data_IF_975600531657
#
_entry.id   IF_975600531657
#
_cell.length_a   1.000
_cell.length_b   1.000
_cell.length_c   1.000
_cell.angle_alpha   90.00
_cell.angle_beta   90.00
_cell.angle_gamma   90.00
#
_symmetry.space_group_name_H-M   'P 1'
#
loop_
_entity.id
_entity.type
_entity.pdbx_description
1 polymer ?
#
# COMPACT_ATOMS: atom_id res chain seq x y z
N UNK A 1 21.65 -5.91 -18.12
CA UNK A 1 22.01 -4.19 -17.54
C UNK A 1 20.89 -3.69 -18.09
N UNK A 2 20.16 -3.65 -16.47
CA UNK A 2 18.78 -3.09 -16.30
C UNK A 2 18.75 -1.18 -16.11
N UNK A 3 18.38 -1.00 -17.69
CA UNK A 3 18.04 0.11 -17.25
C UNK A 3 17.48 0.91 -15.68
N UNK A 4 17.65 1.74 -15.73
CA UNK A 4 17.57 2.26 -13.58
C UNK A 4 16.50 3.77 -14.62
N UNK A 5 15.23 3.13 -14.16
CA UNK A 5 14.13 3.93 -14.34
C UNK A 5 14.53 5.11 -13.55
N UNK A 6 14.48 6.59 -14.24
CA UNK A 6 14.75 7.91 -13.97
C UNK A 6 13.16 7.94 -13.45
N UNK A 7 13.62 8.38 -11.82
CA UNK A 7 11.86 8.71 -11.04
C UNK A 7 11.90 10.05 -11.68
N UNK A 8 10.61 10.22 -12.53
CA UNK A 8 9.90 11.46 -12.99
C UNK A 8 8.63 11.69 -11.89
N UNK A 9 9.26 12.99 -11.37
CA UNK A 9 7.57 13.05 -10.73
C UNK A 9 6.83 14.27 -11.63
N UNK A 10 5.91 13.26 -12.17
CA UNK A 10 5.27 14.11 -13.38
C UNK A 10 4.21 15.23 -12.86
N UNK A 11 4.23 16.18 -13.12
CA UNK A 11 2.83 16.92 -12.09
C UNK A 11 1.75 16.89 -12.73
N UNK A 12 1.16 16.47 -11.64
CA UNK A 12 -0.42 15.87 -12.03
C UNK A 12 -0.76 16.90 -12.97
N UNK A 13 -1.84 16.44 -14.41
CA UNK A 13 -2.53 17.07 -15.53
C UNK A 13 -3.22 17.53 -14.53
N UNK A 14 -3.90 19.13 -15.51
CA UNK A 14 -4.24 20.41 -14.70
C UNK A 14 -6.07 19.93 -15.61
N UNK A 15 -6.38 18.65 -16.17
CA UNK A 15 -7.53 18.16 -15.60
C UNK A 15 -7.82 17.02 -15.14
N UNK A 16 -6.85 16.87 -13.97
CA UNK A 16 -7.01 15.71 -13.34
C UNK A 16 -6.80 16.10 -11.80
N UNK A 17 -7.76 15.62 -10.72
CA UNK A 17 -7.66 15.88 -9.67
C UNK A 17 -6.55 15.15 -8.67
N UNK A 18 -5.36 16.23 -8.35
CA UNK A 18 -4.56 15.62 -7.66
C UNK A 18 -4.41 14.89 -6.66
N UNK A 19 -3.94 14.23 -6.51
CA UNK A 19 -3.96 13.33 -4.49
C UNK A 19 -2.67 14.53 -3.68
N UNK A 20 -2.91 14.27 -1.88
CA UNK A 20 -1.94 15.22 -1.65
C UNK A 20 -0.47 14.47 -1.96
N UNK A 21 -0.34 13.06 -1.45
CA UNK A 21 0.89 12.38 -1.80
C UNK A 21 0.64 11.21 -3.68
N UNK A 22 1.90 11.37 -4.11
CA UNK A 22 2.08 10.29 -4.96
C UNK A 22 2.58 9.23 -4.27
N UNK A 23 1.35 7.43 -4.96
CA UNK A 23 1.74 6.50 -4.14
C UNK A 23 2.11 5.82 -5.36
N UNK A 24 2.90 4.92 -5.23
CA UNK A 24 3.48 3.75 -5.73
C UNK A 24 2.77 2.36 -5.23
N UNK A 25 1.76 1.32 -6.23
CA UNK A 25 1.17 0.23 -6.33
C UNK A 25 2.44 -0.07 -6.72
N UNK A 26 2.65 -1.92 -5.90
CA UNK A 26 3.20 -2.73 -5.98
C UNK A 26 2.63 -4.17 -5.28
N UNK A 27 3.23 -5.12 -6.29
CA UNK A 27 3.00 -6.72 -5.22
C UNK A 27 4.54 -7.25 -5.12
N UNK A 28 4.37 -8.26 -4.37
CA UNK A 28 4.80 -9.46 -4.04
C UNK A 28 3.77 -10.84 -4.10
N UNK A 29 4.96 -11.45 -4.92
CA UNK A 29 4.08 -13.14 -4.94
C UNK A 29 5.45 -13.82 -4.17
N UNK A 30 4.97 -15.09 -3.20
CA UNK A 30 5.81 -15.61 -2.92
C UNK A 30 6.47 -17.19 -3.73
N UNK A 31 7.79 -16.94 -3.57
CA UNK A 31 8.02 -17.81 -4.66
C UNK A 31 8.13 -19.32 -3.54
N UNK A 32 8.01 -20.01 -4.70
CA UNK A 32 7.92 -21.72 -4.04
C UNK A 32 9.30 -21.86 -4.04
N UNK A 33 9.15 -22.69 -2.26
CA UNK A 33 10.37 -23.17 -1.50
C UNK A 33 10.52 -22.05 -0.27
N UNK A 34 12.21 -21.75 -0.07
CA UNK A 34 12.81 -21.71 0.68
C UNK A 34 12.37 -20.18 0.17
N UNK A 35 12.34 -19.41 1.09
CA UNK A 35 12.36 -17.61 0.74
C UNK A 35 13.60 -17.36 2.06
N UNK A 36 14.04 -15.87 1.55
CA UNK A 36 14.99 -15.54 2.73
C UNK A 36 14.00 -14.06 2.60
N UNK A 37 13.75 -13.50 4.15
CA UNK A 37 13.08 -12.25 4.36
C UNK A 37 14.36 -11.67 3.70
N UNK A 38 15.51 -11.36 3.97
CA UNK A 38 16.46 -10.23 3.90
C UNK A 38 16.55 -9.42 2.11
N UNK A 39 15.73 -10.87 1.33
CA UNK A 39 15.71 -10.69 -0.22
C UNK A 39 14.22 -10.17 -0.22
N UNK A 40 13.64 -9.59 0.57
CA UNK A 40 11.28 -9.18 0.33
C UNK A 40 11.70 -7.91 -0.67
N UNK A 41 12.80 -7.18 -0.35
CA UNK A 41 12.64 -5.89 -0.57
C UNK A 41 13.25 -6.05 -2.11
N UNK A 42 13.74 -7.11 -2.89
CA UNK A 42 13.97 -7.94 -4.23
C UNK A 42 13.30 -7.63 -5.27
N UNK A 43 12.39 -8.31 -4.40
CA UNK A 43 10.89 -9.24 -5.06
C UNK A 43 9.43 -8.41 -4.97
N UNK A 44 9.54 -7.38 -4.48
CA UNK A 44 8.43 -6.54 -4.26
C UNK A 44 9.03 -5.77 -5.96
N UNK A 45 7.64 -6.16 -6.85
CA UNK A 45 7.96 -5.46 -8.19
C UNK A 45 6.51 -4.36 -8.03
N UNK A 46 7.11 -3.13 -8.51
CA UNK A 46 5.76 -1.85 -8.97
C UNK A 46 5.43 -2.11 -10.19
N UNK A 47 3.89 -1.72 -10.15
CA UNK A 47 2.98 -1.88 -11.06
C UNK A 47 3.03 0.00 -11.72
N UNK A 48 2.44 0.53 -10.83
CA UNK A 48 2.05 2.01 -11.03
C UNK A 48 2.39 3.10 -10.08
N UNK A 49 2.73 4.17 -10.33
CA UNK A 49 3.07 5.45 -9.54
C UNK A 49 2.06 6.28 -10.30
N UNK A 50 1.26 6.70 -9.14
CA UNK A 50 0.01 8.01 -9.42
C UNK A 50 -0.13 9.13 -8.42
N UNK A 51 -0.18 10.19 -9.10
CA UNK A 51 -0.46 11.33 -7.81
C UNK A 51 -1.59 12.11 -8.65
N UNK A 52 -2.99 11.21 -9.17
CA UNK A 52 -4.09 11.66 -8.99
C UNK A 52 -4.82 10.61 -9.20
N UNK A 53 -6.28 11.26 -8.88
CA UNK A 53 -7.53 9.76 -8.37
C UNK A 53 -7.89 9.57 -9.63
N UNK A 54 -7.61 9.65 -10.90
CA UNK A 54 -7.78 9.37 -12.41
C UNK A 54 -7.09 8.54 -13.01
N UNK A 55 -5.58 8.78 -12.41
CA UNK A 55 -4.35 7.56 -12.61
C UNK A 55 -4.62 6.46 -11.73
N UNK A 56 -5.25 7.02 -10.02
CA UNK A 56 -5.14 5.80 -9.15
C UNK A 56 -6.74 4.89 -9.80
N UNK A 57 -7.70 5.19 -10.12
CA UNK A 57 -8.45 4.57 -10.84
C UNK A 57 -8.17 3.51 -12.14
N UNK A 58 -7.57 4.71 -12.71
CA UNK A 58 -6.73 3.89 -14.29
C UNK A 58 -6.03 2.81 -14.20
N UNK A 59 -5.29 2.57 -12.43
CA UNK A 59 -4.38 1.33 -12.47
C UNK A 59 -5.49 0.57 -12.06
N UNK A 60 -6.12 1.19 -10.81
CA UNK A 60 -6.79 0.12 -9.96
C UNK A 60 -8.04 -1.07 -10.60
N UNK A 61 -8.69 -0.13 -11.67
CA UNK A 61 -9.65 -1.25 -12.23
C UNK A 61 -9.03 -2.40 -13.08
N UNK A 62 -7.73 -2.25 -13.37
CA UNK A 62 -6.87 -3.41 -13.66
C UNK A 62 -5.79 -4.35 -13.25
N UNK A 63 -6.50 -4.12 -11.42
CA UNK A 63 -5.78 -5.03 -10.43
C UNK A 63 -6.81 -6.11 -10.26
N UNK A 64 -6.29 -7.41 -10.30
CA UNK A 64 -7.09 -8.38 -9.47
C UNK A 64 -7.28 -8.40 -8.21
N UNK A 65 -8.97 -8.50 -7.73
CA UNK A 65 -9.66 -8.21 -6.72
C UNK A 65 -8.64 -9.46 -5.35
N UNK A 66 -8.15 -8.69 -4.25
CA UNK A 66 -7.91 -9.39 -3.49
C UNK A 66 -8.32 -11.21 -3.13
N UNK A 67 -10.19 -11.27 -3.31
CA UNK A 67 -11.20 -12.48 -3.10
C UNK A 67 -10.34 -13.17 -4.40
N UNK A 68 -10.19 -13.30 -5.71
CA UNK A 68 -10.32 -13.72 -6.94
C UNK A 68 -8.86 -14.11 -7.21
N UNK A 69 -7.70 -14.39 -6.40
CA UNK A 69 -6.08 -14.27 -6.53
C UNK A 69 -6.22 -15.76 -5.51
N UNK A 70 -6.01 -16.83 -6.30
CA UNK A 70 -5.59 -18.16 -5.53
C UNK A 70 -3.97 -18.38 -5.09
N UNK A 71 -3.42 -17.12 -5.82
CA UNK A 71 -1.72 -17.19 -5.44
C UNK A 71 -1.62 -16.39 -4.16
N UNK A 72 -0.49 -17.13 -3.45
CA UNK A 72 0.13 -16.26 -1.96
C UNK A 72 0.81 -15.08 -2.23
N UNK A 73 -0.35 -14.02 -2.45
CA UNK A 73 0.31 -12.53 -3.08
C UNK A 73 0.39 -11.99 -1.81
N UNK A 74 1.10 -10.74 -1.92
CA UNK A 74 0.49 -9.52 -0.88
C UNK A 74 0.61 -8.04 -1.92
N UNK A 75 -0.15 -7.23 -1.86
CA UNK A 75 -0.37 -6.33 -2.55
C UNK A 75 -0.04 -4.63 -1.58
N UNK A 76 0.41 -3.59 -1.78
CA UNK A 76 1.28 -2.67 -0.97
C UNK A 76 0.70 -1.42 -2.12
N UNK A 77 0.19 -0.34 -1.30
CA UNK A 77 0.98 0.86 -1.95
C UNK A 77 0.93 2.10 -0.86
N UNK A 78 2.15 2.34 -1.03
CA UNK A 78 2.97 3.12 0.09
C UNK A 78 3.13 4.48 -1.19
N UNK A 79 3.49 5.65 0.06
CA UNK A 79 3.86 6.87 -0.39
C UNK A 79 5.16 6.80 -1.28
N UNK A 80 5.24 7.40 -2.30
CA UNK A 80 6.58 7.21 -3.53
C UNK A 80 7.80 7.89 -2.28
N UNK A 81 8.72 6.90 -2.70
CA UNK A 81 10.13 7.17 -1.84
C UNK A 81 10.04 6.31 -0.44
N UNK A 82 8.69 5.53 -0.28
CA UNK A 82 8.57 5.01 1.27
C UNK A 82 8.92 3.27 0.68
N UNK A 83 9.73 2.32 0.96
CA UNK A 83 9.47 0.80 0.49
C UNK A 83 8.56 0.14 1.36
N UNK A 84 7.61 -1.14 1.23
CA UNK A 84 7.48 -1.48 1.88
C UNK A 84 7.86 -2.65 2.95
N UNK A 85 8.97 -1.99 3.37
CA UNK A 85 9.84 -3.01 4.13
C UNK A 85 9.93 -2.85 5.61
N UNK A 86 10.29 -3.70 6.65
CA UNK A 86 10.64 -2.72 8.15
C UNK A 86 11.87 -1.84 8.26
N UNK A 87 12.92 -2.42 7.33
CA UNK A 87 14.48 -1.27 7.05
C UNK A 87 14.32 -0.13 6.99
N UNK A 88 13.55 0.25 5.56
CA UNK A 88 12.76 1.45 5.45
C UNK A 88 13.56 2.66 6.62
N UNK A 89 13.71 4.22 6.50
CA UNK A 89 13.79 4.70 6.84
C UNK A 89 12.66 5.18 7.96
N UNK A 90 11.41 5.26 6.99
CA UNK A 90 10.10 5.93 7.03
C UNK A 90 9.18 5.08 8.27
N UNK A 91 9.49 3.28 8.08
CA UNK A 91 9.09 2.47 9.18
C UNK A 91 9.76 2.06 10.16
N UNK A 92 11.21 2.10 9.99
CA UNK A 92 11.47 1.24 11.33
C UNK A 92 11.45 1.70 12.52
N UNK A 93 10.91 2.69 13.17
CA UNK A 93 10.07 3.40 14.38
C UNK A 93 8.75 3.34 13.73
N UNK A 94 8.04 2.77 13.59
CA UNK A 94 6.74 2.78 12.94
C UNK A 94 6.14 1.50 13.75
N UNK A 95 4.72 1.76 13.43
CA UNK A 95 3.98 0.80 13.96
C UNK A 95 2.67 0.13 12.74
N UNK A 96 2.61 -0.83 13.04
CA UNK A 96 1.03 -1.22 11.75
C UNK A 96 0.00 -1.91 12.51
N UNK A 97 -1.11 -1.46 12.17
CA UNK A 97 -2.53 -1.94 12.38
C UNK A 97 -2.47 -2.92 11.22
N UNK A 98 -2.97 -4.14 12.14
CA UNK A 98 -3.39 -5.74 11.32
C UNK A 98 -4.61 -6.01 11.75
N UNK A 99 -5.32 -5.40 10.72
CA UNK A 99 -6.64 -6.51 10.67
C UNK A 99 -7.11 -7.78 9.85
N UNK A 100 -6.98 -8.77 10.91
CA UNK A 100 -7.22 -9.80 10.79
C UNK A 100 -9.05 -10.37 9.85
N UNK A 101 -9.46 -10.72 8.77
CA UNK A 101 -10.27 -10.59 7.57
C UNK A 101 -10.97 -11.93 7.90
N UNK A 102 -12.34 -11.91 7.63
CA UNK A 102 -12.80 -13.65 7.11
C UNK A 102 -12.58 -13.61 6.01
N UNK A 103 -12.49 -14.97 5.17
CA UNK A 103 -12.86 -14.69 3.86
C UNK A 103 -14.00 -14.16 3.12
N UNK A 104 -13.38 -13.50 2.44
CA UNK A 104 -14.67 -12.64 1.29
C UNK A 104 -14.80 -11.32 1.23
N UNK A 105 -14.27 -11.02 2.68
CA UNK A 105 -14.14 -9.31 3.12
C UNK A 105 -13.02 -8.69 2.68
N UNK A 106 -11.70 -9.38 2.02
CA UNK A 106 -10.52 -8.65 1.85
C UNK A 106 -10.89 -7.92 0.70
N UNK A 107 -11.56 -8.17 -0.36
CA UNK A 107 -11.50 -7.15 -1.61
C UNK A 107 -12.07 -5.50 -1.11
N UNK A 108 -13.20 -5.74 -0.20
CA UNK A 108 -14.16 -4.56 0.06
C UNK A 108 -13.24 -3.69 0.82
N UNK A 109 -12.59 -4.63 2.17
CA UNK A 109 -11.51 -3.51 3.39
C UNK A 109 -10.54 -3.04 2.32
N UNK A 110 -9.35 -3.59 1.41
CA UNK A 110 -8.93 -3.28 0.75
C UNK A 110 -8.91 -1.76 0.16
N UNK A 111 -9.93 -2.11 -0.72
CA UNK A 111 -10.60 -1.28 -1.70
C UNK A 111 -10.86 0.22 -0.82
N UNK A 112 -11.34 0.05 0.39
CA UNK A 112 -11.79 1.09 1.07
C UNK A 112 -11.26 1.67 2.11
N UNK A 113 -10.20 0.86 2.66
CA UNK A 113 -8.30 1.20 2.79
C UNK A 113 -7.72 2.16 1.98
N UNK A 114 -7.73 1.73 0.39
CA UNK A 114 -7.12 2.19 -0.57
C UNK A 114 -7.86 3.72 -0.36
N UNK A 115 -9.11 3.85 -0.29
CA UNK A 115 -10.29 5.02 -1.05
C UNK A 115 -9.92 5.82 0.48
N UNK A 116 -9.94 5.60 1.43
CA UNK A 116 -9.63 6.03 2.70
C UNK A 116 -8.25 6.57 2.59
N UNK A 117 -6.85 5.80 2.36
CA UNK A 117 -5.77 7.03 2.07
C UNK A 117 -5.52 7.89 0.96
N UNK A 118 -5.93 7.22 0.09
CA UNK A 118 -5.82 8.68 -1.15
C UNK A 118 -6.33 9.79 -1.30
N UNK A 119 -7.81 9.75 -0.27
CA UNK A 119 -8.89 10.73 0.03
C UNK A 119 -8.32 11.96 1.63
N UNK A 120 -7.25 11.19 2.28
CA UNK A 120 -6.65 11.96 3.23
C UNK A 120 -8.05 11.95 4.30
N UNK A 121 -8.24 10.53 4.65
CA UNK A 121 -9.63 9.90 5.39
C UNK A 121 -8.99 9.88 7.15
N UNK A 122 -8.08 9.53 7.78
CA UNK A 122 -7.07 9.49 8.28
C UNK A 122 -7.19 10.17 9.69
N UNK A 123 -6.82 11.76 8.82
CA UNK A 123 -7.13 12.73 10.34
C UNK A 123 -5.82 13.09 10.57
N UNK A 124 -4.78 11.96 10.29
CA UNK A 124 -3.16 12.02 11.41
C UNK A 124 -2.20 12.67 10.67
N UNK A 125 -2.68 13.58 9.36
CA UNK A 125 -1.60 14.31 8.96
C UNK A 125 -0.84 13.29 7.85
N UNK A 126 0.57 13.36 7.57
CA UNK A 126 1.32 12.94 7.03
C UNK A 126 2.29 11.10 7.69
N UNK A 127 0.73 11.14 8.78
CA UNK A 127 1.61 9.79 9.50
C UNK A 127 1.69 8.52 8.73
N UNK A 128 0.59 8.25 7.76
CA UNK A 128 0.36 7.11 6.65
C UNK A 128 1.08 6.72 5.98
N UNK A 129 2.28 5.94 6.20
CA UNK A 129 3.31 5.40 5.03
C UNK A 129 2.99 4.43 3.80
N UNK A 130 1.85 3.83 4.40
CA UNK A 130 1.39 2.79 3.38
C UNK A 130 0.36 1.70 3.46
N UNK A 131 -0.13 0.74 3.40
CA UNK A 131 -1.34 -0.10 3.33
C UNK A 131 -0.90 -1.74 2.39
N UNK A 132 -0.85 -2.75 3.06
CA UNK A 132 -0.40 -3.89 2.78
C UNK A 132 -1.98 -4.74 2.57
N UNK A 133 -2.21 -5.93 1.73
CA UNK A 133 -3.17 -6.76 1.86
C UNK A 133 -2.41 -8.09 1.44
N UNK A 134 -2.57 -9.15 2.45
CA UNK A 134 -1.85 -10.05 2.55
C UNK A 134 -3.04 -11.53 2.22
N UNK A 135 -3.34 -11.87 1.16
CA UNK A 135 -4.12 -12.72 0.65
C UNK A 135 -3.89 -13.90 1.63
N UNK A 136 -2.52 -14.75 1.74
CA UNK A 136 -2.54 -15.55 2.81
C UNK A 136 -2.47 -15.96 3.70
N UNK A 137 -2.54 -14.64 4.98
CA UNK A 137 -2.61 -13.86 5.68
C UNK A 137 -4.32 -13.95 6.00
N UNK A 138 -5.29 -13.84 5.18
CA UNK A 138 -6.79 -12.81 5.34
C UNK A 138 -6.28 -12.13 6.23
N UNK A 139 -5.17 -11.05 5.92
CA UNK A 139 -5.27 -9.89 6.60
C UNK A 139 -5.22 -8.26 6.01
N UNK A 140 -5.15 -7.35 6.36
CA UNK A 140 -5.36 -6.32 5.62
C UNK A 140 -4.19 -5.17 6.66
N UNK A 141 -3.62 -4.74 6.56
CA UNK A 141 -2.03 -4.04 7.26
C UNK A 141 -2.24 -2.63 6.56
N UNK A 142 -2.65 -1.79 7.62
CA UNK A 142 -2.07 -0.09 7.43
C UNK A 142 -0.92 0.14 8.58
N UNK A 143 0.43 0.66 7.42
CA UNK A 143 1.63 1.08 8.20
C UNK A 143 1.74 2.76 8.62
N UNK A 144 1.91 2.58 9.60
CA UNK A 144 1.85 4.06 10.33
C UNK A 144 3.19 4.23 10.67
N UNK A 145 3.67 5.91 10.95
CA UNK A 145 4.65 6.39 11.32
C UNK A 145 5.17 6.25 13.12
N UNK A 146 6.27 5.94 13.70
CA UNK A 146 5.92 6.11 14.84
C UNK A 146 5.16 7.21 16.04
N UNK A 147 4.80 7.91 15.40
CA UNK A 147 4.80 8.88 16.38
C UNK A 147 3.10 9.43 17.39
N UNK A 148 2.16 7.89 17.02
CA UNK A 148 0.69 8.44 17.23
C UNK A 148 0.32 6.75 17.67
N UNK A 149 0.96 6.30 18.63
CA UNK A 149 0.32 4.82 19.27
C UNK A 149 -0.58 4.79 20.09
N UNK A 150 -1.35 5.77 20.96
CA UNK A 150 -2.15 6.07 21.79
C UNK A 150 -3.95 6.54 21.13
N UNK A 151 -4.14 7.59 20.30
CA UNK A 151 -4.94 8.16 20.03
C UNK A 151 -5.48 7.85 18.69
N UNK A 152 -4.88 7.24 17.70
CA UNK A 152 -6.13 7.20 16.51
C UNK A 152 -6.27 5.85 16.38
N UNK A 153 -6.08 5.22 17.79
CA UNK A 153 -6.87 3.50 17.65
C UNK A 153 -8.52 3.79 17.41
N UNK A 154 -9.41 4.70 17.82
CA UNK A 154 -10.36 4.63 17.51
C UNK A 154 -10.97 5.54 16.24
N UNK A 155 -10.12 5.88 15.32
CA UNK A 155 -11.01 6.80 14.52
C UNK A 155 -10.62 5.75 12.94
N UNK A 156 -9.42 5.82 13.11
CA UNK A 156 -9.11 4.54 11.93
C UNK A 156 -10.26 3.18 11.80
N UNK A 157 -10.73 2.66 12.98
CA UNK A 157 -11.49 1.92 12.84
C UNK A 157 -13.32 2.13 12.22
N UNK A 158 -13.86 3.61 12.28
CA UNK A 158 -14.72 3.82 11.98
C UNK A 158 -14.83 4.11 10.54
N UNK A 159 -14.18 4.12 10.22
CA UNK A 159 -14.07 4.18 8.54
C UNK A 159 -14.24 2.90 7.61
#
# INVERSE_FOLDING_TARGET
>A
MCETIERSSSPCPSDEHPLEFTYVFSYFVRPQGKFDPEEYAAYVQPVASFNSVEQFWNTYRHIKRPSDITDKVDFHMFKEGIKPVWEDAANRKGGKWILRLRKGLSSRIWENLLLAMIGEQFLVGEEICGAVCSIRNQAVEAIQFPHLQEECSYEALRI
#
